data_IF_657622500340
#
_entry.id   IF_657622500340
#
_cell.length_a   1.000
_cell.length_b   1.000
_cell.length_c   1.000
_cell.angle_alpha   90.00
_cell.angle_beta   90.00
_cell.angle_gamma   90.00
#
_symmetry.space_group_name_H-M   'P 1'
#
loop_
_entity.id
_entity.type
_entity.pdbx_description
1 polymer ?
#
# COMPACT_ATOMS: atom_id res chain seq x y z
N UNK A 1 -76.74 -34.38 18.58
CA UNK A 1 -75.08 -34.05 19.11
C UNK A 1 -74.04 -35.13 18.69
N UNK A 2 -73.04 -34.24 18.12
CA UNK A 2 -71.59 -34.29 18.50
C UNK A 2 -71.04 -35.35 17.59
N UNK A 3 -69.83 -35.51 16.62
CA UNK A 3 -68.93 -33.84 15.93
C UNK A 3 -67.98 -34.90 15.40
N UNK A 4 -67.58 -34.14 13.92
CA UNK A 4 -66.88 -34.51 12.96
C UNK A 4 -65.31 -34.75 14.15
N UNK A 5 -64.48 -35.49 13.82
CA UNK A 5 -62.78 -35.40 13.69
C UNK A 5 -62.10 -35.89 12.27
N UNK A 6 -61.60 -34.58 11.85
CA UNK A 6 -60.65 -34.53 10.72
C UNK A 6 -58.99 -34.58 11.43
N UNK A 7 -58.89 -35.77 10.70
CA UNK A 7 -57.53 -35.99 10.89
C UNK A 7 -56.93 -34.75 9.89
N UNK A 8 -55.66 -34.18 10.89
CA UNK A 8 -54.27 -33.13 10.03
C UNK A 8 -53.52 -33.98 10.39
N UNK A 9 -52.72 -34.42 9.52
CA UNK A 9 -51.03 -34.39 9.52
C UNK A 9 -50.41 -33.32 9.42
N UNK A 10 -49.84 -32.83 10.29
CA UNK A 10 -48.67 -32.23 10.47
C UNK A 10 -47.34 -32.17 9.74
N UNK A 11 -47.05 -32.02 8.73
CA UNK A 11 -45.42 -32.71 7.77
C UNK A 11 -45.13 -31.46 8.76
N UNK A 12 -44.29 -31.79 9.33
CA UNK A 12 -43.15 -30.75 10.25
C UNK A 12 -41.87 -30.94 8.94
N UNK A 13 -42.09 -29.76 8.57
CA UNK A 13 -41.05 -29.24 7.08
C UNK A 13 -39.57 -28.59 8.18
N UNK A 14 -38.81 -29.59 8.25
CA UNK A 14 -37.61 -28.87 9.08
C UNK A 14 -36.79 -28.46 8.01
N UNK A 15 -36.95 -26.88 7.50
CA UNK A 15 -35.89 -25.96 7.38
C UNK A 15 -34.54 -26.01 7.83
N UNK A 16 -33.69 -26.83 7.62
CA UNK A 16 -32.26 -26.34 7.57
C UNK A 16 -31.59 -25.14 7.61
N UNK A 17 -31.41 -24.54 8.33
CA UNK A 17 -30.62 -23.03 8.38
C UNK A 17 -29.41 -23.65 7.67
N UNK A 18 -29.11 -24.23 6.58
CA UNK A 18 -27.89 -23.09 5.43
C UNK A 18 -27.26 -22.14 6.38
N UNK A 19 -26.28 -22.00 7.19
CA UNK A 19 -25.63 -20.87 7.48
C UNK A 19 -24.67 -20.85 6.48
N UNK A 20 -25.33 -19.55 4.95
CA UNK A 20 -24.62 -18.80 4.40
C UNK A 20 -23.63 -18.49 5.48
N UNK A 21 -22.08 -18.72 5.35
CA UNK A 21 -20.94 -17.76 6.16
C UNK A 21 -20.99 -16.42 5.55
N UNK A 22 -21.93 -15.67 6.38
CA UNK A 22 -21.52 -14.14 6.28
C UNK A 22 -20.85 -13.91 7.25
N UNK A 23 -19.35 -13.92 6.70
CA UNK A 23 -18.62 -13.47 7.28
C UNK A 23 -18.18 -12.11 6.75
N UNK A 24 -18.18 -11.39 7.54
CA UNK A 24 -18.80 -9.51 7.22
C UNK A 24 -17.40 -9.51 6.34
N UNK A 25 -17.54 -8.12 5.76
CA UNK A 25 -16.06 -7.76 4.76
C UNK A 25 -15.46 -7.15 6.06
N UNK A 26 -13.84 -7.20 5.88
CA UNK A 26 -13.21 -6.42 6.28
C UNK A 26 -13.15 -4.74 6.37
N UNK A 27 -12.40 -4.45 6.86
CA UNK A 27 -12.84 -3.02 7.10
C UNK A 27 -11.46 -1.91 7.59
N UNK A 28 -11.66 -0.58 7.14
CA UNK A 28 -10.14 0.59 7.23
C UNK A 28 -9.28 -0.04 6.18
N UNK A 29 -7.98 0.85 5.74
CA UNK A 29 -7.46 1.53 5.24
C UNK A 29 -5.66 0.26 5.06
N UNK A 30 -5.53 0.00 3.87
CA UNK A 30 -4.23 -1.26 4.23
C UNK A 30 -3.09 -0.36 4.81
N UNK A 31 -3.07 0.62 5.52
CA UNK A 31 -1.62 0.99 5.77
C UNK A 31 -1.71 1.61 7.55
N UNK A 32 -3.43 1.22 7.85
CA UNK A 32 -3.85 1.13 9.35
C UNK A 32 -3.83 -0.38 9.90
N UNK A 33 -3.06 -0.47 10.94
CA UNK A 33 -2.88 -1.48 11.66
C UNK A 33 -3.45 -1.78 13.09
N UNK A 34 -3.84 -2.37 13.05
CA UNK A 34 -4.68 -2.89 15.05
C UNK A 34 -3.24 -3.70 15.53
N UNK A 35 -2.92 -3.21 16.16
CA UNK A 35 -1.87 -4.10 17.15
C UNK A 35 -2.74 -4.71 18.49
N UNK A 36 -2.61 -5.91 18.75
CA UNK A 36 -3.24 -6.83 19.76
C UNK A 36 -2.64 -7.19 20.56
N UNK A 37 -2.53 -7.31 21.92
CA UNK A 37 -1.56 -7.90 23.05
C UNK A 37 -2.44 -7.44 24.57
N UNK A 38 -2.02 -8.01 25.30
CA UNK A 38 -1.31 -8.06 26.73
C UNK A 38 -0.97 -6.63 27.02
N UNK A 39 -2.06 -5.67 27.63
CA UNK A 39 -2.06 -4.01 28.43
C UNK A 39 -0.69 -4.16 28.92
N UNK A 40 -0.29 -5.02 29.95
CA UNK A 40 1.09 -5.09 30.42
C UNK A 40 2.49 -5.19 29.27
N UNK A 41 2.42 -5.93 28.29
CA UNK A 41 3.39 -6.23 27.21
C UNK A 41 3.25 -4.89 26.39
N UNK A 42 1.87 -4.20 26.59
CA UNK A 42 2.08 -2.47 25.39
C UNK A 42 2.62 -1.54 26.37
N UNK A 43 2.61 -1.85 27.36
CA UNK A 43 2.92 -0.56 28.03
C UNK A 43 4.74 -0.60 27.88
N UNK A 44 5.25 -2.35 28.22
CA UNK A 44 6.59 -1.70 27.85
C UNK A 44 6.75 -1.85 26.39
N UNK A 45 6.46 -2.19 25.36
CA UNK A 45 7.12 -1.89 24.13
C UNK A 45 6.56 -1.11 23.15
N UNK A 46 5.64 -0.47 23.90
CA UNK A 46 4.78 0.94 22.76
C UNK A 46 5.73 1.34 21.77
N UNK A 47 6.66 1.66 22.72
CA UNK A 47 7.55 2.77 21.78
C UNK A 47 8.38 1.90 20.49
N UNK A 48 8.76 0.93 20.62
CA UNK A 48 9.47 0.30 19.66
C UNK A 48 8.55 -0.39 18.84
N UNK A 49 7.28 -0.34 18.71
CA UNK A 49 6.45 -1.14 17.85
C UNK A 49 6.32 0.57 17.06
N UNK A 50 5.73 1.66 17.79
CA UNK A 50 5.48 2.68 16.60
C UNK A 50 7.33 3.31 16.10
N UNK A 51 8.59 2.53 16.89
CA UNK A 51 9.87 3.26 15.86
C UNK A 51 9.55 2.22 14.86
N UNK A 52 9.53 0.87 14.88
CA UNK A 52 9.42 0.34 13.94
C UNK A 52 8.82 0.17 12.95
N UNK A 53 6.76 0.13 13.30
CA UNK A 53 6.08 0.17 12.21
C UNK A 53 5.70 1.41 11.73
N UNK A 54 5.67 2.55 12.80
CA UNK A 54 5.26 4.03 12.01
C UNK A 54 6.49 4.65 11.08
N UNK A 55 7.17 3.97 10.89
CA UNK A 55 8.43 4.33 9.65
C UNK A 55 7.52 5.56 8.81
N UNK A 56 8.18 6.85 8.42
CA UNK A 56 8.07 7.73 7.81
C UNK A 56 8.46 7.60 6.48
N UNK A 57 7.92 7.65 5.12
CA UNK A 57 7.72 7.65 3.56
C UNK A 57 7.69 9.15 3.31
N UNK A 58 8.50 9.27 2.09
CA UNK A 58 8.74 10.37 1.48
C UNK A 58 7.71 10.65 1.02
N UNK A 59 7.20 11.57 0.87
CA UNK A 59 5.96 12.47 -0.12
C UNK A 59 6.23 13.78 -0.04
N UNK A 60 4.96 14.34 -0.20
CA UNK A 60 5.13 16.26 0.42
C UNK A 60 5.06 16.73 1.43
N UNK A 61 5.17 15.62 2.09
CA UNK A 61 5.56 15.85 3.66
C UNK A 61 5.63 14.67 4.07
N UNK A 62 6.43 14.40 5.21
CA UNK A 62 6.85 13.21 5.93
C UNK A 62 5.90 12.58 6.35
N UNK A 63 4.79 11.75 6.23
CA UNK A 63 4.07 10.77 6.44
C UNK A 63 4.56 9.20 6.85
N UNK A 64 3.57 9.34 7.80
CA UNK A 64 4.16 7.67 8.44
C UNK A 64 3.23 6.61 6.93
N UNK A 65 4.08 5.72 7.13
CA UNK A 65 4.07 4.82 6.00
C UNK A 65 2.70 3.60 6.96
N UNK A 66 2.83 3.50 8.26
CA UNK A 66 1.65 2.87 8.47
C UNK A 66 1.12 3.66 9.63
N UNK A 67 -0.19 3.63 10.24
CA UNK A 67 -0.27 4.11 11.60
C UNK A 67 -0.58 2.71 12.70
N UNK A 68 -0.55 3.15 13.31
CA UNK A 68 -0.75 1.53 14.27
C UNK A 68 -1.32 2.01 15.64
N UNK A 69 -2.47 1.29 15.74
CA UNK A 69 -3.61 1.20 17.23
C UNK A 69 -3.66 0.44 18.33
N UNK A 70 -3.30 0.60 18.64
CA UNK A 70 -3.31 -0.54 20.46
C UNK A 70 -4.87 -0.99 20.38
N UNK A 71 -5.26 -1.81 20.74
CA UNK A 71 -6.36 -2.61 21.40
C UNK A 71 -5.78 -3.78 22.37
N UNK A 72 -6.76 -3.77 23.14
CA UNK A 72 -7.12 -4.78 24.31
C UNK A 72 -7.86 -6.02 24.04
N UNK A 73 -6.98 -6.96 23.80
CA UNK A 73 -7.81 -8.04 23.15
C UNK A 73 -9.32 -8.69 24.42
N UNK A 74 -9.08 -7.90 25.76
CA UNK A 74 -10.04 -8.55 26.88
C UNK A 74 -11.37 -6.93 26.95
N UNK A 75 -11.11 -6.04 25.90
CA UNK A 75 -11.85 -4.42 25.78
C UNK A 75 -13.07 -4.51 25.01
N UNK A 76 -13.87 -3.82 25.50
CA UNK A 76 -15.58 -4.06 25.22
C UNK A 76 -15.36 -3.78 23.66
N UNK A 77 -14.15 -3.10 23.20
CA UNK A 77 -14.88 -2.85 21.52
C UNK A 77 -13.70 -4.16 20.53
N UNK A 78 -13.37 -5.02 21.65
CA UNK A 78 -12.40 -5.87 20.45
C UNK A 78 -13.05 -6.81 19.51
N UNK A 79 -14.45 -7.19 19.32
CA UNK A 79 -15.87 -7.59 19.03
C UNK A 79 -15.64 -7.11 17.68
N UNK A 80 -15.83 -5.60 17.66
CA UNK A 80 -15.67 -4.81 16.24
C UNK A 80 -14.49 -5.03 15.80
N UNK A 81 -13.22 -4.20 16.34
CA UNK A 81 -11.99 -3.92 15.43
C UNK A 81 -11.55 -4.99 15.44
N UNK A 82 -11.74 -5.94 15.64
CA UNK A 82 -10.99 -7.42 15.30
C UNK A 82 -11.45 -7.98 14.00
N UNK A 83 -12.14 -7.31 13.15
CA UNK A 83 -12.35 -7.29 11.89
C UNK A 83 -12.03 -5.96 10.73
N UNK A 84 -11.07 -5.76 11.43
CA UNK A 84 -9.75 -4.49 10.38
C UNK A 84 -9.05 -5.47 9.46
N UNK A 85 -9.01 -4.98 8.59
CA UNK A 85 -8.23 -5.66 7.51
C UNK A 85 -6.64 -5.92 7.71
N UNK A 86 -6.06 -5.19 8.28
CA UNK A 86 -4.73 -5.39 9.09
C UNK A 86 -4.79 -5.52 10.09
N UNK A 87 -3.89 -6.82 11.00
CA UNK A 87 -4.04 -6.91 12.23
C UNK A 87 -2.67 -7.46 12.32
N UNK A 88 -1.86 -6.95 13.89
CA UNK A 88 -0.95 -7.53 14.57
C UNK A 88 -1.18 -8.29 15.76
N UNK A 89 -1.02 -9.58 15.90
CA UNK A 89 -1.43 -10.15 16.90
C UNK A 89 -0.22 -10.85 17.20
N UNK A 90 0.48 -10.12 19.00
CA UNK A 90 1.37 -10.45 19.68
C UNK A 90 0.89 -11.33 21.31
N UNK A 91 1.58 -11.98 21.30
CA UNK A 91 1.03 -12.90 22.42
C UNK A 91 1.85 -14.20 22.38
N UNK A 92 1.23 -15.22 23.13
CA UNK A 92 1.68 -16.55 23.77
C UNK A 92 0.36 -17.53 22.83
N UNK A 93 1.12 -18.60 22.87
CA UNK A 93 0.51 -20.19 22.60
C UNK A 93 -1.36 -20.20 23.36
N UNK A 94 -1.12 -19.65 24.66
CA UNK A 94 -1.89 -19.44 25.34
C UNK A 94 -2.93 -18.84 26.01
N UNK A 95 -3.09 -17.99 24.30
CA UNK A 95 -3.64 -16.73 24.91
C UNK A 95 -4.55 -16.99 23.48
N UNK A 96 -6.12 -16.85 23.88
CA UNK A 96 -7.46 -17.08 23.80
C UNK A 96 -7.45 -16.25 22.10
N UNK A 97 -6.98 -14.95 22.10
CA UNK A 97 -6.95 -14.54 20.63
C UNK A 97 -5.85 -14.98 19.23
N UNK A 98 -4.64 -15.42 20.08
CA UNK A 98 -3.29 -16.30 19.16
C UNK A 98 -4.29 -17.28 18.84
N UNK A 99 -4.92 -18.41 20.15
CA UNK A 99 -5.67 -19.57 19.27
C UNK A 99 -6.71 -19.64 18.31
N UNK A 100 -7.64 -18.54 18.62
CA UNK A 100 -8.36 -18.07 17.71
C UNK A 100 -8.02 -17.93 16.41
N UNK A 101 -6.96 -17.18 16.07
CA UNK A 101 -5.88 -16.81 14.81
C UNK A 101 -5.41 -17.79 14.27
N UNK A 102 -5.02 -19.33 14.61
CA UNK A 102 -4.22 -19.86 14.42
C UNK A 102 -5.09 -21.22 13.92
N UNK A 103 -6.27 -20.87 15.09
CA UNK A 103 -6.95 -22.61 14.19
C UNK A 103 -7.80 -22.63 13.55
N UNK A 104 -7.68 -20.89 12.64
CA UNK A 104 -8.77 -20.54 11.94
C UNK A 104 -8.55 -21.17 10.38
N UNK A 105 -6.62 -21.30 10.75
CA UNK A 105 -6.07 -22.23 9.09
C UNK A 105 -5.44 -23.31 9.78
N UNK A 106 -6.33 -24.35 10.03
CA UNK A 106 -6.32 -25.89 10.92
C UNK A 106 -5.08 -26.72 9.52
N UNK A 107 -4.31 -26.39 9.16
CA UNK A 107 -4.22 -27.17 7.84
C UNK A 107 -2.25 -27.54 7.66
N UNK A 108 -2.18 -26.52 8.69
CA UNK A 108 -0.54 -26.14 8.64
C UNK A 108 0.10 -26.27 10.25
N UNK A 109 0.21 -27.36 10.61
CA UNK A 109 1.07 -27.39 11.54
C UNK A 109 2.47 -27.14 11.95
N UNK A 110 2.87 -25.84 11.07
CA UNK A 110 3.88 -25.26 11.31
C UNK A 110 3.73 -23.53 11.98
N UNK A 111 2.56 -23.56 12.19
CA UNK A 111 2.07 -22.42 12.78
C UNK A 111 1.61 -22.18 14.09
N UNK A 112 2.63 -23.27 14.81
CA UNK A 112 2.64 -23.51 16.35
C UNK A 112 3.85 -23.46 16.96
N UNK A 113 4.77 -22.82 15.83
CA UNK A 113 6.02 -22.25 15.95
C UNK A 113 6.64 -21.03 16.70
N UNK A 114 7.46 -20.40 17.82
CA UNK A 114 7.63 -19.53 17.76
C UNK A 114 8.09 -18.75 16.53
N UNK A 115 7.80 -17.14 16.96
CA UNK A 115 8.12 -16.49 15.46
C UNK A 115 6.82 -16.10 14.41
N UNK A 116 7.10 -15.26 13.18
CA UNK A 116 5.99 -14.83 12.29
C UNK A 116 4.96 -15.82 12.14
N UNK A 117 4.18 -15.24 11.95
CA UNK A 117 2.98 -16.03 10.92
C UNK A 117 2.03 -15.36 10.21
N UNK A 118 1.68 -15.86 9.12
CA UNK A 118 0.27 -14.93 8.23
C UNK A 118 -0.93 -15.64 8.25
N UNK A 119 -2.13 -15.34 8.78
CA UNK A 119 -3.31 -15.80 8.68
C UNK A 119 -4.44 -15.28 8.53
N UNK A 120 -4.97 -15.47 7.09
CA UNK A 120 -6.13 -15.09 6.03
C UNK A 120 -7.78 -15.27 6.94
N UNK A 121 -8.54 -14.12 6.60
CA UNK A 121 -9.23 -14.24 6.83
C UNK A 121 -9.76 -14.76 8.31
N UNK A 122 -9.39 -14.35 9.30
CA UNK A 122 -9.84 -14.82 10.81
C UNK A 122 -10.87 -14.61 11.00
N UNK A 123 -11.53 -13.64 11.21
CA UNK A 123 -12.31 -12.59 11.56
C UNK A 123 -13.21 -12.09 10.66
N UNK A 124 -13.29 -12.05 9.42
CA UNK A 124 -13.72 -10.99 8.24
C UNK A 124 -12.54 -11.33 6.95
N UNK A 125 -13.66 -11.03 5.95
CA UNK A 125 -13.05 -11.68 4.64
C UNK A 125 -12.79 -10.34 3.98
N UNK A 126 -10.97 -10.20 3.46
CA UNK A 126 -10.00 -9.57 2.61
C UNK A 126 -8.99 -9.46 4.13
N UNK A 127 -9.08 -9.77 5.44
CA UNK A 127 -8.33 -9.63 6.81
C UNK A 127 -6.95 -10.34 6.30
N UNK A 128 -5.91 -9.49 6.81
CA UNK A 128 -4.45 -10.13 6.86
C UNK A 128 -3.94 -9.56 8.21
N UNK A 129 -3.90 -10.96 8.55
CA UNK A 129 -3.54 -11.11 10.17
C UNK A 129 -2.14 -11.51 10.55
N UNK A 130 -0.74 -11.31 10.89
CA UNK A 130 0.23 -10.98 11.11
C UNK A 130 0.01 -11.16 13.30
N UNK A 131 0.80 -12.48 13.23
CA UNK A 131 0.67 -13.14 14.40
C UNK A 131 2.62 -13.35 14.73
N UNK A 132 2.87 -12.71 15.79
CA UNK A 132 4.09 -12.97 16.23
C UNK A 132 4.18 -13.99 17.46
N UNK A 133 3.93 -15.24 17.42
CA UNK A 133 4.12 -15.69 18.74
C UNK A 133 5.46 -15.78 19.36
N UNK A 134 5.29 -15.48 20.81
CA UNK A 134 6.08 -15.46 21.60
C UNK A 134 6.43 -16.78 22.39
N UNK A 135 7.55 -17.32 22.95
CA UNK A 135 7.41 -18.34 24.18
C UNK A 135 6.44 -17.96 25.46
N UNK A 136 6.14 -19.12 26.28
CA UNK A 136 5.29 -18.99 27.08
C UNK A 136 5.62 -18.23 28.06
N UNK A 137 6.62 -17.68 28.41
CA UNK A 137 7.27 -16.88 29.41
C UNK A 137 6.75 -14.94 29.17
N UNK A 138 6.69 -15.27 27.92
CA UNK A 138 6.30 -13.86 27.48
C UNK A 138 7.37 -12.50 27.43
N UNK A 139 8.68 -13.16 27.01
CA UNK A 139 9.91 -12.91 26.32
C UNK A 139 10.18 -11.91 25.51
N UNK A 140 9.89 -10.50 26.21
CA UNK A 140 9.89 -9.24 25.10
C UNK A 140 11.14 -9.02 24.12
N UNK A 141 12.27 -9.44 24.83
CA UNK A 141 13.43 -9.62 23.78
C UNK A 141 13.41 -10.26 22.59
N UNK A 142 13.04 -11.30 22.52
CA UNK A 142 12.55 -11.63 21.04
C UNK A 142 11.35 -11.33 20.00
N UNK A 143 10.64 -9.74 20.89
CA UNK A 143 9.66 -9.65 20.01
C UNK A 143 10.52 -8.17 19.06
N UNK A 144 11.51 -7.61 19.84
CA UNK A 144 11.85 -6.39 19.17
C UNK A 144 12.79 -7.19 18.10
N UNK A 145 13.44 -8.20 18.09
CA UNK A 145 14.24 -8.75 16.85
C UNK A 145 13.21 -9.24 15.64
N UNK A 146 12.01 -9.42 16.01
CA UNK A 146 10.67 -9.32 15.08
C UNK A 146 10.10 -8.77 14.64
N UNK A 147 10.13 -7.30 15.09
CA UNK A 147 9.72 -5.99 14.31
C UNK A 147 10.52 -5.71 12.76
N UNK A 148 11.72 -5.56 12.96
CA UNK A 148 12.00 -5.38 11.91
C UNK A 148 11.82 -6.10 10.82
N UNK A 149 11.78 -7.42 10.73
CA UNK A 149 11.05 -8.69 9.96
C UNK A 149 9.55 -8.39 10.00
N UNK A 150 8.65 -7.81 10.80
CA UNK A 150 7.18 -7.19 10.88
C UNK A 150 7.16 -6.28 9.55
N UNK A 151 8.27 -5.23 9.57
CA UNK A 151 7.83 -3.80 9.19
C UNK A 151 8.23 -4.49 7.76
N UNK A 152 8.95 -5.20 6.97
CA UNK A 152 9.24 -5.22 6.03
C UNK A 152 8.67 -6.61 5.01
N UNK A 153 7.87 -7.31 6.09
CA UNK A 153 6.89 -8.21 5.85
C UNK A 153 5.59 -7.23 5.48
N UNK A 154 4.81 -5.81 6.22
CA UNK A 154 3.75 -5.69 5.81
C UNK A 154 4.36 -4.48 4.82
N UNK A 155 5.50 -4.11 4.81
CA UNK A 155 6.04 -3.00 3.14
C UNK A 155 5.84 -3.55 2.31
N UNK A 156 6.20 -4.58 2.17
CA UNK A 156 5.98 -5.52 0.96
C UNK A 156 4.55 -6.01 0.81
N UNK A 157 4.09 -6.32 1.06
CA UNK A 157 2.56 -6.65 1.05
C UNK A 157 1.67 -5.03 0.83
N UNK A 158 2.32 -3.96 1.52
CA UNK A 158 1.40 -2.73 1.01
C UNK A 158 1.72 -2.41 0.10
N UNK A 159 3.30 -2.49 -0.79
CA UNK A 159 3.92 -1.98 -1.81
C UNK A 159 2.97 -2.65 -3.07
N UNK A 160 3.05 -4.35 -2.49
CA UNK A 160 2.00 -5.36 -3.65
C UNK A 160 0.89 -4.74 -3.80
N UNK A 161 -0.49 -4.53 -2.75
CA UNK A 161 -1.44 -3.83 -2.44
C UNK A 161 -1.33 -2.35 -3.40
N UNK A 162 -0.49 -1.35 -3.46
CA UNK A 162 -0.41 -0.46 -3.95
C UNK A 162 0.20 -0.47 -5.58
N UNK A 163 0.90 -1.50 -5.63
CA UNK A 163 1.00 -1.72 -7.91
C UNK A 163 -0.18 -2.67 -8.01
N UNK A 164 -1.11 -3.75 -7.58
CA UNK A 164 -2.07 -4.05 -7.56
C UNK A 164 -3.20 -3.32 -7.95
N UNK A 165 -3.46 -2.43 -7.21
CA UNK A 165 -4.22 -0.74 -6.89
C UNK A 165 -4.61 0.12 -8.44
N UNK A 166 -3.02 0.32 -8.96
CA UNK A 166 -2.41 0.65 -9.83
C UNK A 166 -2.91 0.32 -11.07
N UNK A 167 -3.01 -1.06 -11.09
CA UNK A 167 -2.96 -2.07 -12.54
C UNK A 167 -4.47 -1.84 -12.19
N UNK A 168 -5.57 -1.76 -11.65
CA UNK A 168 -6.63 -2.60 -11.73
C UNK A 168 -7.27 -2.12 -12.58
N UNK A 169 -7.27 -1.17 -13.46
CA UNK A 169 -7.90 -0.86 -15.00
C UNK A 169 -7.19 -1.89 -16.43
N UNK A 170 -5.87 -2.74 -16.00
CA UNK A 170 -5.21 -3.75 -16.75
C UNK A 170 -3.83 -2.95 -16.77
N UNK A 171 -2.57 -3.99 -17.78
CA UNK A 171 -1.82 -3.13 -18.16
C UNK A 171 -1.94 -2.79 -19.91
N UNK A 172 -1.16 -1.51 -19.80
CA UNK A 172 -1.69 -1.46 -21.41
C UNK A 172 -0.01 -1.79 -22.40
N UNK A 173 -0.03 -3.38 -22.30
CA UNK A 173 1.26 -4.06 -23.41
C UNK A 173 1.17 -3.47 -24.46
N UNK A 174 -0.18 -3.04 -25.54
CA UNK A 174 -0.26 -2.66 -27.01
C UNK A 174 0.51 -1.29 -26.93
N UNK A 175 0.38 -0.33 -26.18
CA UNK A 175 0.64 0.89 -25.90
C UNK A 175 2.13 0.66 -25.46
N UNK A 176 3.14 -0.19 -24.87
CA UNK A 176 4.38 -0.23 -24.38
C UNK A 176 5.12 -0.97 -26.08
N UNK A 177 4.34 -2.07 -26.81
CA UNK A 177 4.98 -1.86 -27.71
C UNK A 177 4.98 -1.32 -29.18
N UNK A 178 3.55 -0.22 -29.23
CA UNK A 178 3.72 0.84 -30.15
C UNK A 178 5.09 1.56 -29.93
N UNK A 179 4.99 1.96 -28.67
CA UNK A 179 6.08 3.35 -27.99
C UNK A 179 7.72 2.27 -28.57
N UNK A 180 8.02 1.07 -28.52
CA UNK A 180 8.78 0.42 -28.47
C UNK A 180 9.33 0.74 -30.21
N UNK A 181 8.39 0.12 -30.77
CA UNK A 181 8.45 0.14 -32.33
C UNK A 181 8.88 1.68 -33.16
N UNK A 182 7.79 2.81 -32.69
CA UNK A 182 7.68 3.89 -32.88
C UNK A 182 8.48 5.01 -32.55
N UNK A 183 8.98 4.67 -31.41
CA UNK A 183 9.55 5.88 -30.72
C UNK A 183 10.64 5.54 -30.09
N UNK A 184 11.67 3.80 -30.46
CA UNK A 184 12.68 3.33 -29.68
C UNK A 184 12.66 3.35 -28.31
N UNK A 185 11.77 3.71 -27.12
CA UNK A 185 11.62 2.91 -25.77
C UNK A 185 10.44 2.71 -25.20
N UNK A 186 10.13 2.08 -24.02
CA UNK A 186 8.86 1.55 -23.31
C UNK A 186 8.90 1.85 -22.55
N UNK A 187 7.02 1.64 -21.99
CA UNK A 187 6.42 2.28 -20.77
C UNK A 187 5.80 1.26 -20.78
N UNK A 188 5.27 0.63 -19.39
CA UNK A 188 4.12 -0.34 -19.08
C UNK A 188 3.47 0.72 -18.38
N UNK A 189 2.25 1.46 -18.70
CA UNK A 189 1.13 2.08 -17.73
C UNK A 189 -0.46 1.70 -17.48
N UNK A 190 -0.83 1.52 -16.63
CA UNK A 190 -2.31 1.41 -16.54
C UNK A 190 -3.21 1.87 -17.74
N UNK A 191 -4.42 0.73 -18.04
CA UNK A 191 -4.94 1.13 -19.39
C UNK A 191 -6.08 2.41 -19.07
N UNK A 192 -6.10 3.07 -17.97
CA UNK A 192 -6.68 4.43 -17.48
C UNK A 192 -5.75 5.84 -18.20
N UNK A 193 -4.74 5.74 -18.68
CA UNK A 193 -3.73 6.56 -19.22
C UNK A 193 -4.18 6.95 -20.77
N UNK A 194 -4.45 8.26 -20.63
CA UNK A 194 -4.53 9.05 -21.68
C UNK A 194 -3.26 9.68 -22.51
N UNK A 195 -2.99 9.54 -23.43
CA UNK A 195 -1.76 10.08 -24.25
C UNK A 195 -1.41 11.16 -25.29
N UNK A 196 -0.66 11.76 -25.49
CA UNK A 196 -0.37 12.58 -26.96
C UNK A 196 1.11 12.65 -27.32
N UNK A 197 1.75 13.14 -28.19
CA UNK A 197 2.92 13.59 -28.85
C UNK A 197 2.95 15.07 -29.50
N UNK A 198 3.64 15.77 -29.07
CA UNK A 198 4.01 16.86 -29.69
C UNK A 198 5.68 16.47 -29.87
N UNK A 199 6.31 16.98 -30.71
CA UNK A 199 7.63 16.89 -31.70
C UNK A 199 8.17 15.27 -31.17
N UNK A 200 9.01 15.78 -30.36
CA UNK A 200 10.02 14.46 -29.30
C UNK A 200 9.61 14.46 -27.98
N UNK A 201 8.65 14.59 -27.64
CA UNK A 201 7.42 15.11 -26.36
C UNK A 201 6.56 13.96 -26.16
N UNK A 202 6.48 12.67 -25.41
CA UNK A 202 5.49 11.87 -25.08
C UNK A 202 4.43 12.37 -23.85
N UNK A 203 3.22 12.63 -23.71
CA UNK A 203 3.06 12.68 -22.57
C UNK A 203 1.63 12.02 -22.27
N UNK A 204 1.72 11.35 -20.87
CA UNK A 204 0.92 10.45 -20.43
C UNK A 204 -0.11 11.08 -19.73
N UNK A 205 -1.32 10.98 -19.62
CA UNK A 205 -1.76 11.28 -18.41
C UNK A 205 -3.12 10.54 -18.08
N UNK A 206 -2.99 10.63 -16.82
CA UNK A 206 -4.21 10.57 -15.67
C UNK A 206 -4.82 11.31 -15.35
N UNK A 207 -5.96 12.14 -15.35
CA UNK A 207 -7.42 12.90 -14.97
C UNK A 207 -8.46 12.38 -14.65
N UNK A 208 -8.20 11.38 -13.60
CA UNK A 208 -9.24 10.56 -13.19
C UNK A 208 -10.48 12.05 -12.58
N UNK A 209 -11.84 11.21 -12.94
CA UNK A 209 -12.55 12.37 -13.24
C UNK A 209 -12.94 13.04 -11.17
N UNK A 210 -12.71 12.14 -10.47
CA UNK A 210 -12.93 12.42 -8.93
C UNK A 210 -11.52 13.13 -8.10
N UNK A 211 -12.15 14.57 -8.08
CA UNK A 211 -11.29 15.18 -7.18
C UNK A 211 -10.54 15.03 -6.08
N UNK A 212 -11.31 13.91 -5.58
CA UNK A 212 -10.45 12.95 -4.57
C UNK A 212 -8.70 12.39 -5.02
N UNK A 213 -8.99 12.01 -6.31
CA UNK A 213 -7.78 11.60 -7.39
C UNK A 213 -7.17 12.26 -7.43
N UNK A 214 -5.89 11.88 -7.26
CA UNK A 214 -4.40 12.67 -7.53
C UNK A 214 -4.40 12.71 -9.31
N UNK A 215 -4.15 13.88 -9.93
CA UNK A 215 -3.27 13.99 -11.10
C UNK A 215 -2.18 12.85 -11.04
N UNK A 216 -2.15 12.16 -12.44
CA UNK A 216 -0.63 11.58 -12.79
C UNK A 216 -0.47 12.29 -14.46
N UNK A 217 0.79 12.56 -14.30
CA UNK A 217 1.59 12.87 -15.50
C UNK A 217 2.62 12.21 -15.44
N UNK A 218 3.23 12.15 -16.89
CA UNK A 218 4.50 11.41 -17.10
C UNK A 218 4.79 12.01 -18.80
N UNK A 219 5.97 12.76 -18.40
CA UNK A 219 6.58 13.48 -19.52
C UNK A 219 8.11 12.67 -20.10
N UNK A 220 8.18 12.16 -21.50
CA UNK A 220 9.28 11.33 -21.74
C UNK A 220 9.96 12.34 -22.94
N UNK A 221 11.31 12.58 -22.73
CA UNK A 221 11.70 13.21 -24.12
C UNK A 221 13.48 13.05 -24.14
N UNK A 222 13.95 13.39 -24.79
CA UNK A 222 15.65 13.21 -24.99
C UNK A 222 15.81 14.47 -25.70
N UNK A 223 17.21 14.23 -25.32
CA UNK A 223 18.29 15.15 -25.96
C UNK A 223 19.45 14.88 -26.35
N UNK A 224 19.81 15.10 -27.72
CA UNK A 224 20.62 14.53 -28.79
C UNK A 224 21.42 16.09 -28.93
N UNK A 225 22.82 16.07 -29.16
CA UNK A 225 23.92 14.98 -28.11
C UNK A 225 23.92 14.92 -27.12
N UNK A 226 23.91 13.63 -26.47
CA UNK A 226 23.97 13.18 -24.88
C UNK A 226 25.05 14.81 -23.99
N UNK A 227 24.23 15.25 -23.05
CA UNK A 227 24.60 16.48 -22.43
C UNK A 227 25.79 15.97 -21.36
N UNK A 228 27.27 16.92 -21.31
CA UNK A 228 28.10 17.02 -20.75
C UNK A 228 28.65 16.50 -19.60
N UNK A 229 27.35 16.95 -18.99
CA UNK A 229 26.84 16.55 -17.49
C UNK A 229 25.44 16.59 -16.84
N UNK A 230 25.31 15.30 -16.00
CA UNK A 230 24.16 14.97 -15.85
C UNK A 230 23.92 14.57 -14.15
N UNK A 231 23.74 15.84 -13.72
CA UNK A 231 23.74 16.23 -12.55
C UNK A 231 22.67 16.88 -11.49
N UNK A 232 22.23 16.98 -10.80
CA UNK A 232 20.73 17.62 -10.20
C UNK A 232 20.30 18.83 -10.90
N UNK A 233 21.34 19.88 -11.32
CA UNK A 233 20.87 21.41 -11.74
C UNK A 233 20.22 21.16 -13.15
N UNK A 234 20.81 20.23 -13.48
CA UNK A 234 21.03 19.70 -14.96
C UNK A 234 19.62 19.17 -15.47
N UNK A 235 19.34 18.39 -14.59
CA UNK A 235 18.10 17.62 -14.37
C UNK A 235 16.87 18.74 -14.33
N UNK A 236 17.16 18.94 -13.22
CA UNK A 236 15.96 20.09 -12.69
C UNK A 236 15.81 21.10 -13.94
N UNK A 237 16.85 22.19 -14.62
CA UNK A 237 16.73 22.53 -15.56
C UNK A 237 15.83 21.71 -16.63
N UNK A 238 16.25 20.45 -17.38
CA UNK A 238 15.36 19.44 -18.36
C UNK A 238 13.92 19.11 -17.86
N UNK A 239 13.75 19.68 -17.04
CA UNK A 239 12.32 19.16 -16.29
C UNK A 239 12.07 20.42 -16.51
N UNK A 240 12.10 21.60 -16.18
CA UNK A 240 11.73 22.92 -15.87
C UNK A 240 10.89 22.92 -18.05
N UNK A 241 12.08 23.24 -18.53
CA UNK A 241 11.59 23.29 -19.80
C UNK A 241 10.71 22.37 -20.41
N UNK A 242 10.34 21.36 -19.66
CA UNK A 242 9.48 19.72 -20.31
C UNK A 242 8.17 20.66 -19.70
N UNK A 243 8.29 20.93 -18.47
CA UNK A 243 6.59 21.44 -17.55
C UNK A 243 6.33 22.71 -18.31
N UNK A 244 7.34 23.72 -18.38
CA UNK A 244 6.93 25.45 -19.22
C UNK A 244 6.45 25.35 -20.69
N UNK A 245 6.63 24.13 -21.54
CA UNK A 245 6.26 23.62 -22.91
C UNK A 245 4.90 22.89 -22.55
N UNK A 246 4.83 22.15 -21.76
CA UNK A 246 3.96 21.13 -21.84
C UNK A 246 2.96 20.60 -20.81
N UNK A 247 2.93 21.21 -19.65
CA UNK A 247 2.26 20.80 -18.51
C UNK A 247 1.32 22.25 -18.32
N UNK A 248 -0.34 21.81 -18.20
CA UNK A 248 -1.21 22.84 -17.90
C UNK A 248 -0.60 23.73 -16.51
N UNK A 249 -0.19 23.19 -15.57
CA UNK A 249 0.11 24.15 -14.51
C UNK A 249 1.47 24.32 -14.23
N UNK A 250 2.03 25.53 -14.03
CA UNK A 250 3.48 26.36 -13.68
C UNK A 250 3.76 25.21 -12.46
N UNK A 251 5.22 25.12 -12.11
CA UNK A 251 5.84 23.58 -11.06
C UNK A 251 6.49 24.30 -10.90
N UNK A 252 7.04 24.54 -9.82
CA UNK A 252 8.36 25.66 -9.53
C UNK A 252 9.02 24.55 -8.23
N UNK A 253 10.03 24.27 -8.49
CA UNK A 253 10.73 23.19 -7.82
C UNK A 253 11.00 23.59 -5.68
N UNK A 254 10.35 22.61 -5.21
CA UNK A 254 10.20 22.89 -4.05
C UNK A 254 11.48 21.81 -3.59
N UNK A 255 12.79 22.25 -3.32
CA UNK A 255 13.92 21.62 -2.81
C UNK A 255 14.65 21.01 -1.35
N UNK A 256 13.37 21.39 -0.46
CA UNK A 256 13.73 21.46 0.95
C UNK A 256 14.05 20.11 1.18
N UNK A 257 13.35 18.87 0.97
CA UNK A 257 13.41 17.46 0.92
C UNK A 257 14.20 16.97 -0.39
N UNK A 258 15.28 17.68 -0.96
CA UNK A 258 15.48 16.68 -2.29
C UNK A 258 16.29 16.03 -1.93
N UNK A 259 16.36 14.49 -3.02
CA UNK A 259 17.23 13.28 -2.50
C UNK A 259 17.35 13.34 -4.17
N UNK A 260 18.63 13.23 -4.64
CA UNK A 260 19.48 12.94 -5.54
C UNK A 260 20.60 11.88 -6.13
N UNK A 261 20.81 11.37 -7.04
CA UNK A 261 22.02 10.81 -7.52
C UNK A 261 22.10 9.86 -8.67
N UNK A 262 23.48 9.34 -8.68
CA UNK A 262 23.63 8.41 -10.02
C UNK A 262 22.68 7.03 -10.37
N UNK A 263 22.21 6.62 -10.92
CA UNK A 263 21.44 5.50 -11.15
C UNK A 263 21.92 4.40 -11.81
N UNK A 264 21.54 3.25 -11.77
CA UNK A 264 21.87 2.41 -12.73
C UNK A 264 20.35 2.02 -13.44
N UNK A 265 19.88 1.76 -14.46
CA UNK A 265 19.21 1.31 -15.26
C UNK A 265 18.81 0.06 -16.60
N UNK A 266 18.97 -1.11 -16.34
CA UNK A 266 19.54 -1.31 -17.37
C UNK A 266 20.58 -1.71 -18.23
N UNK A 267 21.39 -1.76 -17.09
CA UNK A 267 23.20 -1.14 -17.54
C UNK A 267 23.57 -0.10 -18.11
N UNK A 268 22.50 1.04 -18.25
CA UNK A 268 23.03 2.54 -18.44
C UNK A 268 22.64 3.05 -17.37
N UNK A 269 24.35 3.91 -17.40
CA UNK A 269 24.15 5.13 -15.91
C UNK A 269 23.26 5.92 -16.42
N UNK A 270 22.55 6.52 -15.11
CA UNK A 270 21.54 7.73 -15.32
C UNK A 270 21.82 8.28 -14.02
N UNK A 271 21.02 9.31 -13.93
CA UNK A 271 20.61 10.73 -12.50
C UNK A 271 19.28 10.29 -12.58
N UNK A 272 19.17 10.65 -10.89
CA UNK A 272 17.37 10.79 -10.32
C UNK A 272 17.76 11.47 -9.56
N UNK A 273 16.42 12.56 -9.62
CA UNK A 273 15.75 13.44 -8.63
C UNK A 273 14.44 13.69 -8.25
N UNK A 274 14.57 13.30 -6.71
CA UNK A 274 13.16 13.11 -6.32
C UNK A 274 13.12 14.42 -5.47
N UNK A 275 11.62 15.29 -6.08
CA UNK A 275 11.79 16.39 -5.12
C UNK A 275 10.12 17.04 -5.09
N UNK A 276 9.51 17.82 -4.49
CA UNK A 276 8.81 18.18 -4.42
C UNK A 276 8.00 19.56 -5.72
N UNK A 277 6.66 20.07 -5.80
CA UNK A 277 6.75 20.52 -7.15
C UNK A 277 5.64 21.51 -6.18
N UNK A 278 5.51 23.02 -6.55
CA UNK A 278 4.34 23.79 -6.05
C UNK A 278 4.24 24.68 -6.92
N UNK A 279 2.91 25.16 -7.40
CA UNK A 279 2.81 26.32 -8.38
C UNK A 279 2.85 27.70 -7.46
N UNK A 280 3.61 28.67 -8.40
CA UNK A 280 4.15 30.08 -8.11
C UNK A 280 3.23 30.69 -7.01
N UNK A 281 3.22 31.04 -6.29
CA UNK A 281 2.44 31.91 -5.08
C UNK A 281 1.09 33.03 -5.73
N UNK A 282 1.92 33.55 -7.15
CA UNK A 282 0.68 34.23 -8.39
C UNK A 282 -0.58 33.92 -8.49
N UNK A 283 -0.81 32.25 -8.69
CA UNK A 283 -1.70 31.33 -9.18
C UNK A 283 -2.96 31.87 -7.93
N UNK A 284 -2.35 32.51 -6.87
CA UNK A 284 -4.04 32.76 -6.03
C UNK A 284 -4.55 31.70 -5.58
N UNK A 285 -4.39 30.00 -5.76
CA UNK A 285 -4.74 28.53 -5.01
C UNK A 285 -3.56 27.93 -4.66
N UNK A 286 -2.96 27.33 -3.60
CA UNK A 286 -2.06 26.16 -3.32
C UNK A 286 -2.49 25.08 -4.16
N UNK A 287 -1.38 24.51 -5.02
CA UNK A 287 -1.08 23.15 -5.40
C UNK A 287 0.15 23.12 -5.37
N UNK A 288 0.70 20.96 -5.45
CA UNK A 288 1.62 20.70 -5.34
C UNK A 288 1.30 19.65 -5.02
N UNK A 289 2.80 18.92 -5.37
CA UNK A 289 2.78 17.54 -5.14
C UNK A 289 4.32 16.80 -5.89
N UNK A 290 4.10 15.24 -5.37
CA UNK A 290 5.77 15.12 -5.46
C UNK A 290 6.14 14.96 -7.41
N UNK A 291 7.72 15.11 -7.41
CA UNK A 291 8.05 14.01 -8.85
C UNK A 291 8.91 13.47 -8.28
N UNK A 292 9.25 12.42 -9.43
CA UNK A 292 10.79 11.94 -10.00
C UNK A 292 11.29 12.40 -11.42
N UNK A 293 12.49 12.86 -11.69
CA UNK A 293 13.18 13.08 -13.15
C UNK A 293 14.10 12.05 -12.93
N UNK A 294 14.34 10.98 -14.04
CA UNK A 294 15.10 10.50 -14.41
C UNK A 294 15.11 10.38 -15.84
N UNK A 295 17.07 11.03 -16.00
CA UNK A 295 17.68 10.51 -17.13
C UNK A 295 18.68 9.67 -17.22
N UNK A 296 18.38 8.87 -17.86
CA UNK A 296 19.16 7.97 -18.33
C UNK A 296 20.04 7.76 -19.78
N UNK A 297 21.11 7.54 -19.92
CA UNK A 297 22.30 7.96 -20.92
C UNK A 297 22.47 6.77 -22.00
N UNK A 298 21.47 6.96 -23.54
CA UNK A 298 21.39 5.79 -24.11
C UNK A 298 22.49 5.86 -25.52
N UNK A 299 23.33 5.04 -25.57
CA UNK A 299 24.32 5.01 -26.15
C UNK A 299 24.34 3.93 -27.58
#
# INVERSE_FOLDING_TARGET
MTKLSSIIAVAALALGLGSCDNTALAYGDANSIIAVMRPELWEEVSEDIYSALEQTIRTVRNEKTFTVTYQDPSGDYWGDLRRFRQMLLIGTSADSWIQEALDSNNEDASMTRLGIHQVGDVWARGQEVTVVLLPDDGSVGELTLHLAEVHELLDQQFRTYTLNRMYMSGADTALADTLAIEAGFSLILPAVYRWNQSDSVFLFRNDNPDPSELIRQIGVTWKTPIPSATQQETVLEWRSELVSGHYSEPQDHALENVSSGPIEHLGNNGYQVQAEWRNPPDRGWPAGGVFITRVIVCE
#
